data_IF_423873520854
#
_entry.id   IF_423873520854
#
_cell.length_a   1.000
_cell.length_b   1.000
_cell.length_c   1.000
_cell.angle_alpha   90.00
_cell.angle_beta   90.00
_cell.angle_gamma   90.00
#
_symmetry.space_group_name_H-M   'P 1'
#
loop_
_entity.id
_entity.type
_entity.pdbx_description
1 polymer ?
#
# COMPACT_ATOMS: atom_id res chain seq x y z
N UNK A 1 -2.91 2.55 34.30
CA UNK A 1 -2.21 2.35 33.07
C UNK A 1 -2.89 1.13 32.12
N UNK A 2 -2.86 1.32 31.20
CA UNK A 2 -3.73 0.39 30.28
C UNK A 2 -2.17 -0.15 29.97
N UNK A 3 -2.03 -1.77 29.97
CA UNK A 3 -1.49 -2.36 29.68
C UNK A 3 -1.43 -2.33 27.96
N UNK A 4 -2.00 -2.34 27.15
CA UNK A 4 -1.47 -3.27 26.20
C UNK A 4 -2.04 -2.90 24.47
N UNK A 5 -2.47 -1.94 24.51
CA UNK A 5 -2.56 -1.57 23.49
C UNK A 5 -1.94 -1.88 22.22
N UNK A 6 -2.04 -2.78 21.28
CA UNK A 6 -0.74 -3.19 20.38
C UNK A 6 -0.53 -1.05 19.89
N UNK A 7 0.74 -1.30 19.30
CA UNK A 7 0.82 -0.10 18.78
C UNK A 7 0.59 -0.05 17.17
N UNK A 8 0.76 -1.31 16.63
CA UNK A 8 -0.12 -1.08 15.10
C UNK A 8 -1.34 -0.71 15.75
N UNK A 9 -1.92 -0.21 14.22
CA UNK A 9 -3.14 0.53 13.88
C UNK A 9 -3.41 -0.19 12.37
N UNK A 10 -4.54 -0.43 12.34
CA UNK A 10 -4.95 -0.33 10.78
C UNK A 10 -6.63 0.41 10.47
N UNK A 11 -6.31 0.83 9.30
CA UNK A 11 -7.63 1.33 8.58
C UNK A 11 -8.11 0.88 7.09
N UNK A 12 -9.12 -0.10 6.96
CA UNK A 12 -9.97 -0.46 5.87
C UNK A 12 -10.53 0.42 5.17
N UNK A 13 -9.84 1.23 3.77
CA UNK A 13 -9.99 1.80 3.01
C UNK A 13 -11.02 1.28 1.73
N UNK A 14 -12.05 0.92 1.21
CA UNK A 14 -12.09 0.41 0.15
C UNK A 14 -11.83 1.07 -1.38
N UNK A 15 -11.46 0.74 -2.21
CA UNK A 15 -10.64 1.21 -3.52
C UNK A 15 -10.97 0.64 -4.88
N UNK A 16 -11.31 1.23 -6.01
CA UNK A 16 -11.33 0.75 -7.22
C UNK A 16 -12.90 0.29 -7.53
N UNK A 17 -13.26 0.12 -8.63
CA UNK A 17 -14.66 -0.14 -9.14
C UNK A 17 -15.19 -1.54 -8.43
N UNK A 18 -13.71 -2.31 -7.80
CA UNK A 18 -14.00 -3.84 -7.77
C UNK A 18 -14.16 -3.64 -6.20
N UNK A 19 -13.74 -2.81 -5.74
CA UNK A 19 -14.35 -2.75 -4.19
C UNK A 19 -12.99 -3.55 -3.77
N UNK A 20 -12.12 -3.25 -3.76
CA UNK A 20 -10.17 -4.28 -3.31
C UNK A 20 -10.06 -3.15 -1.79
N UNK A 21 -9.79 -3.68 -0.72
CA UNK A 21 -9.25 -3.06 0.20
C UNK A 21 -8.03 -3.06 0.25
N UNK A 22 -7.95 -1.73 0.35
CA UNK A 22 -6.54 -0.70 0.60
C UNK A 22 -6.56 -0.99 2.51
N UNK A 23 -5.27 -1.16 3.02
CA UNK A 23 -5.12 -1.16 4.12
C UNK A 23 -4.08 0.13 4.46
N UNK A 24 -4.55 0.83 5.04
CA UNK A 24 -3.71 2.09 6.27
C UNK A 24 -3.10 1.55 7.58
N UNK A 25 -1.81 1.13 7.30
CA UNK A 25 -1.13 0.83 8.14
C UNK A 25 -0.21 1.43 9.35
N UNK A 26 -0.23 1.73 10.39
CA UNK A 26 0.91 2.82 10.67
C UNK A 26 1.18 2.57 12.27
N UNK A 27 1.70 2.97 13.00
CA UNK A 27 2.17 2.86 14.14
C UNK A 27 1.75 3.87 14.92
N UNK A 28 0.92 3.46 16.09
CA UNK A 28 0.69 4.53 16.93
C UNK A 28 1.63 5.40 17.71
N UNK A 29 2.16 5.00 18.15
CA UNK A 29 4.00 5.49 19.23
C UNK A 29 4.53 6.23 18.20
N UNK A 30 4.60 6.29 16.91
CA UNK A 30 5.39 7.13 15.72
C UNK A 30 4.36 7.72 15.04
N UNK A 31 3.56 7.63 14.60
CA UNK A 31 2.48 7.83 13.43
C UNK A 31 2.95 7.92 12.49
N UNK A 32 4.13 6.60 12.12
CA UNK A 32 4.58 6.29 10.76
C UNK A 32 3.52 5.17 10.08
N UNK A 33 3.79 5.07 8.72
CA UNK A 33 2.65 4.33 8.25
C UNK A 33 2.96 3.84 6.65
N UNK A 34 2.14 2.97 6.22
CA UNK A 34 2.08 2.27 4.88
C UNK A 34 0.94 2.36 4.00
N UNK A 35 1.08 2.34 2.95
CA UNK A 35 -0.13 1.83 2.41
C UNK A 35 0.05 0.17 2.04
N UNK A 36 -1.12 -0.41 2.32
CA UNK A 36 -0.69 -1.99 1.60
C UNK A 36 -2.22 -2.05 0.42
N UNK A 37 -1.42 -2.64 -0.75
CA UNK A 37 -2.71 -2.55 -2.07
C UNK A 37 -2.79 -1.19 -2.49
N UNK A 38 -2.40 -0.53 -2.67
CA UNK A 38 -2.89 1.14 -2.96
C UNK A 38 -3.49 0.97 -4.35
N UNK A 39 -4.33 -0.16 -4.90
CA UNK A 39 -5.12 -0.31 -6.08
C UNK A 39 -5.96 1.40 -6.71
N UNK A 40 -5.86 2.08 -6.11
CA UNK A 40 -6.90 3.07 -7.10
C UNK A 40 -7.44 4.17 -5.62
N UNK A 41 -8.31 4.84 -6.16
CA UNK A 41 -8.90 6.09 -5.61
C UNK A 41 -7.56 6.74 -4.48
N UNK A 42 -6.51 7.31 -5.06
CA UNK A 42 -5.38 8.14 -4.71
C UNK A 42 -5.99 8.90 -4.05
N UNK A 43 -7.09 9.89 -3.99
CA UNK A 43 -7.20 11.11 -3.25
C UNK A 43 -7.70 10.62 -2.49
N UNK A 44 -8.73 9.78 -2.00
CA UNK A 44 -9.27 9.11 -0.83
C UNK A 44 -8.15 8.34 0.08
N UNK A 45 -7.39 7.89 -0.59
CA UNK A 45 -5.90 7.44 0.61
C UNK A 45 -5.68 8.13 0.66
N UNK A 46 -4.64 9.89 0.02
CA UNK A 46 -4.17 11.24 0.63
C UNK A 46 -5.12 11.60 1.92
N UNK A 47 -6.47 11.68 1.78
CA UNK A 47 -7.50 12.08 2.77
C UNK A 47 -7.29 10.97 3.79
N UNK A 48 -7.35 9.86 4.00
CA UNK A 48 -7.12 9.11 5.12
C UNK A 48 -6.27 9.27 5.85
N UNK A 49 -5.14 8.92 5.38
CA UNK A 49 -3.74 9.33 5.90
C UNK A 49 -3.67 10.74 6.76
N UNK A 50 -4.36 11.63 5.85
CA UNK A 50 -4.23 13.45 6.27
C UNK A 50 -5.07 13.09 7.82
N UNK A 51 -6.22 12.54 7.33
CA UNK A 51 -6.89 12.61 8.76
C UNK A 51 -6.72 11.63 10.19
N UNK A 52 -5.68 10.36 10.01
CA UNK A 52 -5.26 10.05 10.88
C UNK A 52 -3.86 10.54 11.50
N UNK A 53 -3.50 11.33 10.26
CA UNK A 53 -2.20 12.30 11.30
C UNK A 53 -1.30 11.14 10.83
N UNK A 54 -0.71 10.24 9.72
CA UNK A 54 -0.17 9.18 9.85
C UNK A 54 0.82 10.07 8.36
N UNK A 55 2.20 9.43 8.31
CA UNK A 55 3.16 9.82 7.57
C UNK A 55 3.56 8.63 6.91
N UNK A 56 3.41 8.84 5.32
CA UNK A 56 3.44 7.58 4.68
C UNK A 56 5.51 7.46 4.66
N UNK A 57 5.60 5.97 5.00
CA UNK A 57 7.27 5.70 4.40
C UNK A 57 7.49 5.00 3.50
N UNK A 58 6.06 4.23 2.92
CA UNK A 58 6.17 2.95 2.03
C UNK A 58 5.01 2.73 1.72
N UNK A 59 5.10 1.70 0.57
CA UNK A 59 3.67 0.98 0.13
C UNK A 59 4.08 -0.50 -0.11
N UNK A 60 3.36 -1.42 0.50
CA UNK A 60 3.45 -2.96 0.76
C UNK A 60 2.45 -3.69 -0.16
N UNK A 61 2.80 -4.35 -0.82
CA UNK A 61 1.92 -4.73 -2.55
C UNK A 61 2.27 -6.43 -1.98
N UNK A 62 1.00 -7.09 -1.80
CA UNK A 62 0.85 -8.87 -1.49
C UNK A 62 1.13 -9.22 -3.17
N UNK A 63 0.51 -8.92 -4.06
CA UNK A 63 0.44 -9.76 -5.22
C UNK A 63 -0.06 -8.37 -6.90
N UNK A 64 0.30 -8.07 -7.35
CA UNK A 64 0.12 -7.59 -8.60
C UNK A 64 -0.80 -7.54 -9.41
N UNK A 65 -1.93 -8.00 -9.12
CA UNK A 65 -3.56 -7.96 -9.61
C UNK A 65 -3.64 -6.38 -9.90
N UNK A 66 -4.46 -5.47 -10.54
CA UNK A 66 -4.69 -4.63 -11.16
C UNK A 66 -5.59 -3.19 -10.01
N UNK A 67 -6.41 -4.32 -9.24
CA UNK A 67 -6.85 -3.75 -8.04
C UNK A 67 -6.56 -3.55 -6.52
N UNK A 68 -5.01 -4.21 -6.87
CA UNK A 68 -4.26 -4.38 -5.48
C UNK A 68 -3.45 -3.26 -5.71
N UNK A 69 -2.59 -3.36 -6.69
CA UNK A 69 -0.86 -2.32 -7.13
C UNK A 69 -1.92 -1.52 -8.63
N UNK A 70 -3.05 -1.32 -9.46
CA UNK A 70 -2.49 -0.25 -10.20
C UNK A 70 -2.25 1.22 -10.42
N UNK A 71 -2.38 1.92 -8.85
CA UNK A 71 -2.06 2.68 -8.74
C UNK A 71 -0.95 2.84 -7.96
N UNK A 72 0.09 2.07 -7.37
CA UNK A 72 0.67 1.80 -6.67
C UNK A 72 1.75 3.00 -7.12
N UNK A 73 2.14 2.52 -8.32
CA UNK A 73 3.39 3.42 -8.52
C UNK A 73 2.89 4.84 -9.10
N UNK A 74 1.76 5.44 -8.88
CA UNK A 74 1.51 6.72 -8.91
C UNK A 74 1.39 7.13 -7.21
N UNK A 75 1.21 6.25 -6.68
CA UNK A 75 0.81 7.07 -5.29
C UNK A 75 2.49 7.24 -4.78
N UNK A 76 3.30 6.46 -4.72
CA UNK A 76 4.60 6.16 -4.71
C UNK A 76 5.54 7.30 -5.14
N UNK A 77 5.14 7.95 -6.64
CA UNK A 77 6.08 9.12 -6.91
C UNK A 77 5.62 10.64 -6.45
N UNK A 78 3.96 10.31 -6.22
CA UNK A 78 3.44 11.60 -5.39
C UNK A 78 3.99 11.70 -3.95
N UNK A 79 4.13 10.34 -3.22
CA UNK A 79 4.85 10.16 -2.00
C UNK A 79 5.87 10.40 -1.75
N UNK A 80 6.84 10.91 -2.59
CA UNK A 80 8.51 9.51 -2.74
C UNK A 80 8.86 9.07 -1.88
N UNK A 81 7.99 7.55 -1.54
CA UNK A 81 8.51 6.72 -1.22
C UNK A 81 8.42 5.03 -1.98
N UNK A 82 9.46 4.05 -1.43
CA UNK A 82 9.54 2.80 -2.19
C UNK A 82 8.26 2.09 -2.04
N UNK A 83 8.60 1.42 -2.93
CA UNK A 83 7.34 0.09 -2.69
C UNK A 83 8.11 -1.00 -2.56
N UNK A 84 7.67 -1.74 -1.76
CA UNK A 84 7.78 -3.31 -1.16
C UNK A 84 6.98 -4.52 -1.64
N UNK A 85 7.49 -5.24 -2.53
CA UNK A 85 7.06 -6.21 -2.84
C UNK A 85 6.27 -5.97 -4.03
N UNK A 86 5.72 -6.81 -5.04
CA UNK A 86 4.93 -7.96 -4.70
C UNK A 86 5.81 -9.39 -4.38
N UNK A 87 5.80 -10.34 -4.23
CA UNK A 87 7.44 -11.55 -5.02
C UNK A 87 7.31 -11.47 -6.70
N UNK A 88 8.47 -11.42 -6.72
CA UNK A 88 9.04 -11.07 -7.99
C UNK A 88 8.20 -12.02 -9.23
N UNK A 89 7.82 -13.29 -8.51
CA UNK A 89 6.78 -14.04 -9.96
C UNK A 89 5.47 -13.12 -10.52
N UNK A 90 5.33 -12.02 -9.43
CA UNK A 90 4.10 -11.43 -10.03
C UNK A 90 4.35 -10.23 -11.34
N UNK A 91 5.64 -9.82 -11.91
CA UNK A 91 6.54 -8.93 -12.58
C UNK A 91 5.61 -9.03 -13.51
N UNK A 92 5.21 -10.23 -14.40
CA UNK A 92 4.14 -10.40 -15.54
C UNK A 92 2.65 -9.62 -15.29
N UNK A 93 2.09 -9.56 -13.91
CA UNK A 93 0.80 -8.38 -13.73
C UNK A 93 1.06 -7.22 -13.78
N UNK A 94 2.52 -6.93 -13.11
CA UNK A 94 3.03 -5.54 -12.89
C UNK A 94 3.34 -4.76 -14.46
N UNK A 95 3.89 -5.10 -15.42
CA UNK A 95 3.98 -5.30 -16.52
C UNK A 95 2.93 -4.88 -17.08
N UNK A 96 1.42 -5.41 -16.66
CA UNK A 96 0.43 -5.42 -17.52
C UNK A 96 -0.67 -4.22 -17.48
N UNK A 97 -0.16 -3.48 -15.87
CA UNK A 97 -1.06 -2.88 -15.22
C UNK A 97 -1.64 -1.95 -16.25
N UNK A 98 -1.80 -1.10 -17.12
CA UNK A 98 -1.77 -0.35 -17.86
C UNK A 98 -2.88 -0.82 -18.74
N UNK A 99 -2.63 -1.80 -19.22
CA UNK A 99 -3.50 -2.67 -20.29
C UNK A 99 -4.79 -3.23 -19.26
N UNK A 100 -4.44 -3.74 -18.12
CA UNK A 100 -5.67 -4.49 -17.23
C UNK A 100 -6.23 -3.59 -16.27
N UNK A 101 -5.93 -1.87 -16.17
CA UNK A 101 -6.37 -1.06 -16.28
C UNK A 101 -7.12 -0.39 -16.86
N UNK A 102 -7.09 -0.61 -18.24
CA UNK A 102 -7.97 -0.15 -19.30
C UNK A 102 -9.28 -1.20 -19.06
N UNK A 103 -8.72 -2.64 -18.67
CA UNK A 103 -10.25 -3.52 -18.66
C UNK A 103 -11.42 -3.26 -17.74
N UNK A 104 -10.85 -2.94 -16.52
CA UNK A 104 -11.77 -2.52 -15.44
C UNK A 104 -11.54 -0.88 -14.83
N UNK A 105 -11.10 -0.13 -16.15
CA UNK A 105 -11.31 1.34 -15.06
C UNK A 105 -10.69 1.99 -14.31
N UNK A 106 -9.80 1.65 -14.20
CA UNK A 106 -8.33 1.64 -12.81
C UNK A 106 -7.71 2.02 -13.81
N UNK A 107 -7.13 3.38 -13.02
CA UNK A 107 -5.65 3.71 -13.76
C UNK A 107 -4.32 3.25 -13.34
N UNK A 108 -3.91 2.20 -14.20
CA UNK A 108 -2.57 1.38 -13.73
C UNK A 108 -1.65 1.88 -14.59
N UNK A 109 -0.25 1.95 -13.72
CA UNK A 109 0.91 2.13 -14.25
C UNK A 109 1.91 0.99 -14.02
N UNK A 110 2.56 0.47 -14.75
CA UNK A 110 3.62 -0.09 -14.46
C UNK A 110 4.72 0.54 -13.48
N UNK A 111 5.53 -0.19 -12.72
CA UNK A 111 7.01 0.54 -12.10
C UNK A 111 8.01 -0.78 -11.58
N UNK A 112 8.90 -0.13 -11.24
CA UNK A 112 10.19 -1.33 -11.49
C UNK A 112 9.53 -1.93 -10.19
N UNK A 113 10.40 -3.39 -10.51
CA UNK A 113 9.81 -4.32 -9.31
C UNK A 113 11.00 -3.88 -8.31
N UNK A 114 10.49 -4.10 -7.22
CA UNK A 114 11.30 -3.82 -5.50
C UNK A 114 12.28 -5.23 -5.83
N UNK A 115 12.97 -4.76 -4.91
CA UNK A 115 14.66 -5.69 -5.25
C UNK A 115 13.68 -6.89 -3.75
N UNK A 116 12.88 -6.54 -2.79
CA UNK A 116 12.00 -7.52 -2.12
C UNK A 116 10.85 -7.99 -2.48
N UNK A 117 11.05 -9.08 -2.62
CA UNK A 117 9.95 -9.99 -3.00
C UNK A 117 8.85 -10.17 -2.30
N UNK A 118 8.68 -9.97 -0.60
CA UNK A 118 7.21 -9.51 0.17
C UNK A 118 7.70 -8.51 0.71
N UNK A 119 6.65 -7.88 1.41
CA UNK A 119 6.04 -7.09 2.22
C UNK A 119 7.05 -6.87 3.76
N UNK A 120 7.45 -5.91 4.56
CA UNK A 120 8.51 -6.57 5.54
C UNK A 120 7.87 -4.51 6.13
N UNK A 121 6.89 -5.27 7.23
CA UNK A 121 6.10 -4.13 7.85
C UNK A 121 7.10 -3.41 9.26
N UNK A 122 8.57 -4.37 9.52
CA UNK A 122 9.00 -4.37 11.14
C UNK A 122 9.77 -2.64 10.96
N UNK A 123 9.91 -2.15 9.53
CA UNK A 123 10.10 -0.56 9.94
C UNK A 123 9.20 -0.14 10.06
N UNK A 124 7.86 -0.22 9.69
CA UNK A 124 6.63 0.72 10.16
C UNK A 124 6.34 1.08 11.27
N UNK A 125 6.51 -0.26 12.33
CA UNK A 125 6.78 -0.16 13.59
C UNK A 125 7.59 -1.66 14.10
N UNK A 126 8.42 -0.48 14.84
CA UNK A 126 9.01 -1.51 15.05
C UNK A 126 8.90 -2.82 16.23
N UNK A 127 8.22 -1.68 17.10
CA UNK A 127 7.60 -3.21 18.03
C UNK A 127 7.14 -4.07 17.45
N UNK A 128 6.36 -3.84 16.26
CA UNK A 128 5.38 -5.70 16.03
C UNK A 128 6.67 -6.16 14.84
N UNK A 129 7.65 -6.72 15.23
CA UNK A 129 8.18 -7.24 14.22
C UNK A 129 7.72 -9.08 13.92
N UNK A 130 6.23 -9.30 13.96
CA UNK A 130 6.08 -10.97 14.33
C UNK A 130 5.57 -11.16 12.30
N UNK A 131 5.39 -10.08 11.56
CA UNK A 131 4.92 -9.99 10.46
C UNK A 131 6.07 -9.98 9.30
#
# INVERSE_FOLDING_TARGET
MSAAEPPLRAAIIPVTPLQQNCTLLWCAATMRGAFVDPGGDLPRLKAAAQQAGVAIEKILLTHGHIDHCGSAGLLAEDLGVPIEGPHEADRYWIDRLAEDGAKYGIAGRSFAAPALYHPNISGVCPKNRVL
#
